data_IF_530590851383
#
_entry.id   IF_530590851383
#
_cell.length_a   1.000
_cell.length_b   1.000
_cell.length_c   1.000
_cell.angle_alpha   90.00
_cell.angle_beta   90.00
_cell.angle_gamma   90.00
#
_symmetry.space_group_name_H-M   'P 1'
#
loop_
_entity.id
_entity.type
_entity.pdbx_description
1 polymer ?
#
# COMPACT_ATOMS: atom_id res chain seq x y z
N UNK A 1 -25.04 25.31 -25.04
CA UNK A 1 -26.04 24.66 -24.64
C UNK A 1 -25.39 23.34 -25.71
N UNK A 2 -24.75 22.10 -24.94
CA UNK A 2 -24.75 21.16 -25.70
C UNK A 2 -24.99 19.62 -24.50
N UNK A 3 -26.56 19.15 -24.51
CA UNK A 3 -27.18 17.84 -24.11
C UNK A 3 -25.79 16.87 -24.75
N UNK A 4 -24.94 16.14 -23.91
CA UNK A 4 -24.66 14.77 -23.57
C UNK A 4 -24.78 13.97 -23.10
N UNK A 5 -26.41 13.42 -23.39
CA UNK A 5 -27.25 12.33 -22.53
C UNK A 5 -26.19 11.37 -22.70
N UNK A 6 -25.92 10.95 -21.32
CA UNK A 6 -24.43 9.75 -20.76
C UNK A 6 -26.27 8.66 -20.66
N UNK A 7 -25.55 7.71 -21.38
CA UNK A 7 -26.58 6.60 -21.74
C UNK A 7 -26.64 5.74 -20.24
N UNK A 8 -28.03 5.49 -19.72
CA UNK A 8 -28.01 5.28 -18.71
C UNK A 8 -28.03 3.35 -18.52
N UNK A 9 -27.26 2.59 -18.08
CA UNK A 9 -26.72 1.32 -18.24
C UNK A 9 -27.88 0.41 -17.35
N UNK A 10 -29.00 0.41 -18.02
CA UNK A 10 -30.24 -0.83 -17.81
C UNK A 10 -30.00 -2.18 -17.99
N UNK A 11 -29.80 -2.93 -17.32
CA UNK A 11 -29.02 -4.40 -17.91
C UNK A 11 -31.10 -5.25 -17.63
N UNK A 12 -31.68 -5.63 -18.92
CA UNK A 12 -33.07 -6.03 -18.94
C UNK A 12 -32.63 -7.25 -18.73
N UNK A 13 -32.97 -7.96 -17.90
CA UNK A 13 -33.61 -9.56 -17.50
C UNK A 13 -34.78 -9.74 -16.80
N UNK A 14 -35.93 -9.86 -17.71
CA UNK A 14 -36.99 -10.49 -16.95
C UNK A 14 -37.69 -9.15 -15.76
N UNK A 15 -38.46 -8.07 -16.16
CA UNK A 15 -39.39 -7.55 -15.91
C UNK A 15 -39.14 -6.55 -14.87
N UNK A 16 -38.02 -6.97 -14.32
CA UNK A 16 -38.10 -6.05 -12.55
C UNK A 16 -36.91 -4.70 -12.93
N UNK A 17 -37.05 -3.91 -12.16
CA UNK A 17 -36.04 -2.72 -11.82
C UNK A 17 -35.24 -3.50 -10.63
N UNK A 18 -33.60 -3.94 -10.90
CA UNK A 18 -32.85 -4.45 -10.05
C UNK A 18 -32.39 -3.52 -9.36
N UNK A 19 -33.09 -2.96 -8.31
CA UNK A 19 -32.36 -1.68 -7.23
C UNK A 19 -30.83 -2.51 -7.08
N UNK A 20 -29.70 -1.80 -7.26
CA UNK A 20 -28.76 -2.30 -6.66
C UNK A 20 -28.46 -1.56 -5.25
N UNK A 21 -28.47 -2.33 -4.31
CA UNK A 21 -27.43 -1.67 -2.91
C UNK A 21 -26.36 -2.01 -2.24
N UNK A 22 -25.99 -0.99 -1.71
CA UNK A 22 -24.69 -1.13 -1.22
C UNK A 22 -24.74 -2.18 -0.49
N UNK A 23 -23.75 -2.73 -0.34
CA UNK A 23 -24.03 -3.77 1.41
C UNK A 23 -22.96 -3.22 2.21
N UNK A 24 -22.82 -1.81 2.33
CA UNK A 24 -22.37 -0.66 3.56
C UNK A 24 -23.33 0.69 3.95
N UNK A 25 -23.95 1.03 3.03
CA UNK A 25 -24.72 1.86 3.19
C UNK A 25 -26.29 1.46 3.38
N UNK A 26 -27.11 1.64 4.65
CA UNK A 26 -28.19 1.53 4.65
C UNK A 26 -29.39 2.81 4.14
N UNK A 27 -29.09 3.06 3.06
CA UNK A 27 -29.47 4.51 2.92
C UNK A 27 -30.05 4.33 1.20
N UNK A 28 -31.02 3.76 0.86
CA UNK A 28 -31.78 3.64 -0.41
C UNK A 28 -31.81 5.09 -1.31
N UNK A 29 -31.41 6.14 -0.71
CA UNK A 29 -32.07 7.49 -1.10
C UNK A 29 -30.67 8.21 -2.19
N UNK A 30 -30.08 7.85 -2.30
CA UNK A 30 -28.65 8.20 -3.29
C UNK A 30 -28.66 7.03 -4.61
N UNK A 31 -28.61 7.84 -5.54
CA UNK A 31 -28.35 7.78 -7.07
C UNK A 31 -26.54 6.94 -7.26
N UNK A 32 -26.72 5.68 -6.31
CA UNK A 32 -24.74 5.08 -6.74
C UNK A 32 -24.92 4.77 -8.03
N UNK A 33 -23.30 4.55 -8.32
CA UNK A 33 -22.75 3.66 -9.76
C UNK A 33 -22.02 2.38 -9.17
N UNK A 34 -22.59 1.56 -10.37
CA UNK A 34 -21.41 0.38 -9.90
C UNK A 34 -21.01 -0.53 -10.82
N UNK A 35 -19.84 0.46 -11.62
CA UNK A 35 -18.75 -0.09 -12.62
C UNK A 35 -18.12 -0.59 -11.58
N UNK A 36 -17.38 -0.44 -10.48
CA UNK A 36 -16.33 -1.27 -10.31
C UNK A 36 -16.80 -2.45 -9.29
N UNK A 37 -15.81 -3.47 -9.04
CA UNK A 37 -16.11 -4.69 -8.61
C UNK A 37 -15.04 -3.99 -6.85
N UNK A 38 -15.46 -4.36 -5.81
CA UNK A 38 -14.51 -4.83 -4.46
C UNK A 38 -14.15 -5.96 -4.46
N UNK A 39 -12.87 -5.92 -4.10
CA UNK A 39 -11.94 -6.64 -3.55
C UNK A 39 -12.26 -7.78 -2.51
N UNK A 40 -12.90 -8.80 -2.23
CA UNK A 40 -12.55 -9.50 -0.79
C UNK A 40 -11.45 -9.29 -0.29
N UNK A 41 -10.10 -10.01 -0.07
CA UNK A 41 -8.87 -9.52 0.14
C UNK A 41 -8.35 -8.34 -0.87
N UNK A 42 -7.72 -7.12 -0.10
CA UNK A 42 -7.30 -6.08 -1.13
C UNK A 42 -6.13 -6.49 -1.51
N UNK A 43 -6.53 -5.85 -2.79
CA UNK A 43 -5.62 -6.24 -4.18
C UNK A 43 -4.58 -5.58 -4.14
N UNK A 44 -3.76 -4.77 -2.88
CA UNK A 44 -2.81 -4.43 -3.04
C UNK A 44 -2.15 -5.24 -1.95
N UNK A 45 -2.69 -6.45 -1.48
CA UNK A 45 -1.61 -7.38 -0.46
C UNK A 45 -1.89 -8.79 -1.85
N UNK A 46 -2.56 -8.64 -3.22
CA UNK A 46 -2.31 -9.63 -3.81
C UNK A 46 -3.51 -10.63 -4.36
N UNK A 47 -5.01 -10.18 -3.71
CA UNK A 47 -6.11 -10.60 -3.43
C UNK A 47 -6.62 -10.82 -5.29
N UNK A 48 -7.42 -11.23 -5.34
CA UNK A 48 -7.92 -11.37 -6.84
C UNK A 48 -8.89 -11.82 -6.94
N UNK A 49 -9.84 -12.72 -6.08
CA UNK A 49 -11.27 -12.52 -6.11
C UNK A 49 -12.04 -10.96 -5.49
N UNK A 50 -13.18 -10.95 -6.45
CA UNK A 50 -13.95 -9.18 -6.07
C UNK A 50 -15.39 -10.55 -5.66
N UNK A 51 -15.74 -9.22 -4.76
CA UNK A 51 -17.71 -9.43 -4.92
C UNK A 51 -18.15 -8.75 -5.94
N UNK A 52 -19.10 -9.76 -6.58
CA UNK A 52 -20.13 -9.34 -7.92
C UNK A 52 -20.47 -7.53 -7.87
N UNK A 53 -20.41 -7.63 -9.26
CA UNK A 53 -20.97 -5.83 -9.43
C UNK A 53 -22.35 -5.50 -8.81
N UNK A 54 -22.24 -4.57 -8.35
CA UNK A 54 -23.45 -4.12 -7.89
C UNK A 54 -23.42 -4.43 -6.45
N UNK A 55 -22.22 -4.75 -5.66
CA UNK A 55 -22.61 -5.61 -4.23
C UNK A 55 -21.85 -3.82 -3.21
N UNK A 56 -21.06 -3.65 -3.91
CA UNK A 56 -20.52 -2.18 -3.57
C UNK A 56 -20.51 -1.21 -4.46
N UNK A 57 -21.01 0.13 -4.57
CA UNK A 57 -21.19 1.15 -4.65
C UNK A 57 -19.61 1.95 -5.41
N UNK A 58 -19.26 2.36 -6.02
CA UNK A 58 -18.36 2.80 -6.72
C UNK A 58 -17.74 4.12 -5.46
N UNK A 59 -18.33 4.91 -4.90
CA UNK A 59 -18.57 5.84 -4.01
C UNK A 59 -17.53 5.50 -2.90
N UNK A 60 -18.29 4.10 -2.34
CA UNK A 60 -17.37 3.26 -1.00
C UNK A 60 -16.31 2.37 -1.64
N UNK A 61 -16.34 2.12 -2.23
CA UNK A 61 -14.84 1.43 -3.20
C UNK A 61 -13.94 2.73 -3.69
N UNK A 62 -14.10 3.85 -4.21
CA UNK A 62 -13.16 5.12 -3.99
C UNK A 62 -12.95 5.60 -2.70
N UNK A 63 -13.66 5.43 -1.57
CA UNK A 63 -13.69 5.95 -0.26
C UNK A 63 -12.72 4.81 0.47
N UNK A 64 -12.36 3.49 0.18
CA UNK A 64 -12.10 2.47 1.23
C UNK A 64 -10.52 2.62 0.36
N UNK A 65 -10.27 2.59 -0.62
CA UNK A 65 -9.38 2.45 -1.77
C UNK A 65 -7.74 3.49 -0.53
N UNK A 66 -8.20 4.23 -0.62
CA UNK A 66 -6.86 5.15 0.22
C UNK A 66 -6.83 5.01 1.49
N UNK A 67 -8.11 4.45 2.29
CA UNK A 67 -7.57 4.05 3.16
C UNK A 67 -6.60 3.15 3.53
N UNK A 68 -6.84 1.67 3.12
CA UNK A 68 -6.35 0.84 2.48
C UNK A 68 -5.20 0.73 2.35
N UNK A 69 -4.70 1.42 1.50
CA UNK A 69 -3.09 1.96 0.76
C UNK A 69 -2.51 2.43 2.21
N UNK A 70 -3.04 3.71 3.45
CA UNK A 70 -2.51 4.26 3.73
C UNK A 70 -2.35 2.90 5.26
N UNK A 71 -3.36 2.39 5.26
CA UNK A 71 -3.00 1.00 6.25
C UNK A 71 -2.12 0.16 5.53
N UNK A 72 -2.28 -0.31 4.75
CA UNK A 72 -0.80 -1.49 3.82
C UNK A 72 0.56 -0.34 3.63
N UNK A 73 0.37 0.65 3.79
CA UNK A 73 2.15 1.54 3.89
C UNK A 73 2.24 2.07 5.39
N UNK A 74 1.48 1.97 6.47
CA UNK A 74 2.39 2.83 7.50
C UNK A 74 2.14 1.72 8.48
N UNK A 75 1.69 0.50 8.69
CA UNK A 75 1.20 -0.55 9.71
C UNK A 75 2.27 -1.34 9.54
N UNK A 76 2.75 -2.80 10.27
CA UNK A 76 3.17 -3.85 10.74
C UNK A 76 2.94 -4.52 8.83
N UNK A 77 2.13 -4.38 8.33
CA UNK A 77 1.84 -5.49 7.13
C UNK A 77 2.72 -4.73 6.57
N UNK A 78 2.72 -3.64 6.15
CA UNK A 78 3.99 -3.03 5.27
C UNK A 78 5.64 -3.91 5.46
N UNK A 79 5.52 -4.28 6.81
CA UNK A 79 6.97 -5.20 6.94
C UNK A 79 6.83 -6.17 5.41
N UNK A 80 6.16 -7.11 5.88
CA UNK A 80 5.90 -8.47 5.25
C UNK A 80 5.58 -7.82 3.34
N UNK A 81 4.66 -6.86 3.04
CA UNK A 81 4.38 -6.08 1.54
C UNK A 81 5.70 -5.52 0.94
N UNK A 82 6.85 -4.93 1.82
CA UNK A 82 8.09 -4.71 1.28
C UNK A 82 8.75 -5.75 1.22
N UNK A 83 8.95 -6.33 2.07
CA UNK A 83 9.99 -7.66 1.75
C UNK A 83 9.72 -9.13 1.02
N UNK A 84 8.39 -9.10 1.08
CA UNK A 84 7.64 -10.32 0.42
C UNK A 84 6.05 -9.80 -0.83
N UNK A 85 5.53 -8.65 -0.44
CA UNK A 85 4.61 -8.67 -0.60
C UNK A 85 4.45 -8.00 -2.36
N UNK A 86 2.83 -8.06 -3.04
CA UNK A 86 3.02 -8.09 -4.57
C UNK A 86 3.20 -6.81 -4.89
N UNK A 87 3.86 -6.01 -5.75
CA UNK A 87 3.77 -4.95 -6.27
C UNK A 87 2.48 -4.94 -7.45
N UNK A 88 2.50 -3.96 -8.02
CA UNK A 88 0.92 -3.97 -8.47
C UNK A 88 0.06 -5.07 -9.54
N UNK A 89 -0.85 -5.49 -8.95
CA UNK A 89 -1.65 -6.69 -9.30
C UNK A 89 -0.99 -8.34 -9.04
N UNK A 90 -0.40 -8.55 -7.77
CA UNK A 90 0.59 -9.79 -8.02
C UNK A 90 2.30 -9.69 -8.56
N UNK A 91 2.28 -8.50 -9.17
CA UNK A 91 3.47 -8.27 -10.35
C UNK A 91 4.95 -7.95 -8.83
N UNK A 92 6.19 -9.21 -8.86
CA UNK A 92 7.13 -8.85 -8.04
C UNK A 92 8.35 -8.26 -9.94
N UNK A 93 7.56 -7.12 -10.48
CA UNK A 93 8.32 -6.57 -11.34
C UNK A 93 8.52 -4.94 -10.59
N UNK A 94 9.79 -4.86 -10.64
CA UNK A 94 9.79 -3.40 -10.01
C UNK A 94 9.92 -2.18 -11.03
N UNK A 95 10.26 -2.31 -12.14
CA UNK A 95 9.38 -1.60 -13.12
C UNK A 95 7.71 -1.51 -12.98
N UNK A 96 6.78 -2.21 -12.62
CA UNK A 96 5.83 -1.96 -12.59
C UNK A 96 5.46 -1.37 -11.45
N UNK A 97 6.01 -1.25 -10.47
CA UNK A 97 5.82 0.09 -9.10
C UNK A 97 5.45 1.24 -9.74
N UNK A 98 4.08 1.70 -9.49
CA UNK A 98 3.90 3.33 -9.87
C UNK A 98 3.77 3.72 -8.75
N UNK A 99 3.95 4.02 -6.96
CA UNK A 99 3.93 4.45 -5.82
C UNK A 99 4.65 3.84 -5.15
N UNK A 100 6.21 3.59 -5.04
CA UNK A 100 6.56 3.32 -4.03
C UNK A 100 7.02 4.47 -3.01
N UNK A 101 7.17 3.32 -1.97
CA UNK A 101 7.48 4.02 -0.43
C UNK A 101 9.09 5.02 -0.49
N UNK A 102 9.11 6.11 -0.81
CA UNK A 102 10.74 6.24 -0.71
C UNK A 102 11.05 6.97 0.88
N UNK A 103 12.07 6.17 0.92
CA UNK A 103 12.41 6.35 2.33
C UNK A 103 14.10 6.85 2.17
N UNK A 104 15.02 7.32 3.26
CA UNK A 104 16.48 7.04 3.44
C UNK A 104 16.44 5.69 3.75
N UNK A 105 18.12 5.27 2.86
CA UNK A 105 18.21 4.43 3.47
C UNK A 105 19.81 4.61 3.60
N UNK A 106 20.18 3.82 4.63
CA UNK A 106 21.36 3.96 5.30
C UNK A 106 22.37 2.99 4.56
N UNK A 107 23.24 2.75 4.01
CA UNK A 107 24.57 1.82 3.60
C UNK A 107 24.71 1.42 4.89
N UNK A 108 24.81 -0.24 4.73
CA UNK A 108 25.39 -1.03 5.96
C UNK A 108 26.56 -0.27 6.43
N UNK A 109 27.33 -1.42 7.48
CA UNK A 109 28.10 -1.15 9.00
C UNK A 109 29.56 -0.27 8.69
N UNK A 110 29.46 0.31 7.68
CA UNK A 110 30.95 1.28 7.24
C UNK A 110 30.88 2.59 8.09
N UNK A 111 31.76 2.83 8.85
CA UNK A 111 31.91 4.01 9.81
C UNK A 111 31.42 5.36 8.89
N UNK A 112 31.02 5.48 7.67
CA UNK A 112 30.41 6.41 6.70
C UNK A 112 29.19 6.29 6.67
N UNK A 113 28.52 7.37 7.89
CA UNK A 113 26.91 7.71 7.46
C UNK A 113 27.08 7.96 5.91
N UNK A 114 26.29 6.65 4.90
CA UNK A 114 26.15 7.06 3.60
C UNK A 114 24.53 7.04 3.87
N UNK A 115 23.72 8.08 3.25
CA UNK A 115 22.26 8.55 3.45
C UNK A 115 21.80 8.56 1.75
N UNK A 116 20.92 7.83 1.14
CA UNK A 116 20.18 7.68 0.31
C UNK A 116 18.79 7.37 0.20
N UNK A 117 18.27 8.02 -0.99
CA UNK A 117 17.03 8.18 -1.62
C UNK A 117 16.67 6.57 -2.04
N UNK A 118 15.69 6.29 -1.26
CA UNK A 118 15.08 4.88 -2.11
C UNK A 118 14.29 3.91 -1.67
N UNK A 119 14.01 2.94 -2.15
CA UNK A 119 12.46 1.83 -1.64
C UNK A 119 13.10 0.69 -1.37
N UNK A 120 12.21 -0.62 -0.44
CA UNK A 120 12.70 -1.36 -0.42
C UNK A 120 11.24 -1.90 -1.51
N UNK A 121 12.14 -2.82 -2.19
CA UNK A 121 10.69 -3.69 -2.79
C UNK A 121 11.26 -5.40 -3.31
N UNK A 122 10.45 -6.33 -2.74
CA UNK A 122 10.90 -8.01 -2.64
C UNK A 122 12.09 -7.81 -2.15
N UNK A 123 12.62 -7.18 -0.86
CA UNK A 123 13.36 -7.57 -0.13
C UNK A 123 14.71 -6.75 -1.07
N UNK A 124 14.87 -6.69 -2.26
CA UNK A 124 16.09 -5.77 -2.52
C UNK A 124 15.76 -4.03 -2.13
N UNK A 125 17.07 -3.37 -1.75
CA UNK A 125 16.94 -2.26 -2.20
C UNK A 125 16.78 -1.13 -3.68
N UNK A 126 16.38 -0.24 -3.64
CA UNK A 126 16.23 0.21 -5.43
C UNK A 126 16.45 1.86 -4.68
N UNK A 127 17.70 2.30 -4.77
CA UNK A 127 18.03 3.75 -5.13
C UNK A 127 17.95 4.26 -6.54
N UNK A 128 16.98 5.44 -5.89
CA UNK A 128 15.92 6.40 -7.08
C UNK A 128 17.11 7.67 -7.79
N UNK A 129 17.25 7.88 -8.96
CA UNK A 129 18.39 9.10 -9.25
C UNK A 129 18.62 10.14 -8.41
N UNK A 130 19.20 10.86 -7.86
CA UNK A 130 19.23 11.58 -7.00
C UNK A 130 21.09 12.48 -7.25
N UNK A 131 20.92 13.81 -6.95
CA UNK A 131 21.62 14.40 -5.99
C UNK A 131 21.77 13.78 -4.15
N UNK A 132 23.28 13.93 -3.93
CA UNK A 132 23.20 13.82 -2.48
C UNK A 132 24.44 15.32 -2.63
N UNK A 133 24.51 16.05 -1.13
CA UNK A 133 25.33 17.38 -1.04
C UNK A 133 25.31 17.19 0.17
N UNK A 134 26.79 17.04 0.03
CA UNK A 134 27.64 17.06 1.23
C UNK A 134 28.19 18.77 1.94
N UNK A 135 27.48 18.98 3.24
CA UNK A 135 28.37 20.27 4.02
C UNK A 135 29.08 19.99 4.67
N UNK A 136 31.01 20.65 4.48
CA UNK A 136 31.50 20.05 5.11
C UNK A 136 31.77 21.56 5.98
N UNK A 137 31.44 21.45 7.03
CA UNK A 137 31.37 22.68 8.02
C UNK A 137 32.82 23.33 7.83
N UNK A 138 33.62 22.03 8.26
CA UNK A 138 35.15 22.87 8.41
C UNK A 138 35.49 23.33 7.30
N UNK A 139 35.47 23.22 6.09
CA UNK A 139 36.24 23.53 5.04
C UNK A 139 35.01 25.17 3.95
N UNK A 140 33.82 25.02 4.88
CA UNK A 140 32.48 25.95 4.38
C UNK A 140 32.55 25.84 2.82
N UNK A 141 32.33 24.32 2.95
CA UNK A 141 32.22 24.08 1.32
C UNK A 141 30.80 23.13 1.04
N UNK A 142 30.97 22.62 -0.12
CA UNK A 142 29.30 21.70 -0.25
C UNK A 142 29.86 20.97 -1.82
N UNK A 143 30.09 19.35 -1.67
CA UNK A 143 30.30 18.54 -2.58
C UNK A 143 29.20 18.24 -2.75
N UNK A 144 28.57 18.24 -4.18
CA UNK A 144 27.38 17.40 -5.00
C UNK A 144 27.90 16.38 -5.53
N UNK A 145 27.57 15.58 -5.31
CA UNK A 145 27.72 14.23 -5.31
C UNK A 145 26.17 13.44 -6.19
N UNK A 146 26.29 13.13 -7.64
CA UNK A 146 25.22 12.61 -8.27
C UNK A 146 25.27 10.84 -8.04
N UNK A 147 24.45 10.43 -7.78
CA UNK A 147 23.77 9.11 -7.62
C UNK A 147 22.99 8.92 -8.61
N UNK A 148 23.40 7.86 -9.77
CA UNK A 148 22.63 7.09 -10.57
C UNK A 148 23.20 5.82 -10.71
N UNK A 149 22.22 5.08 -10.18
CA UNK A 149 22.85 3.38 -10.24
C UNK A 149 22.61 3.00 -11.62
N UNK A 150 23.69 2.32 -11.88
CA UNK A 150 23.61 1.23 -13.42
C UNK A 150 22.15 1.94 -13.95
N UNK A 151 22.84 3.26 -14.56
CA UNK A 151 22.08 3.89 -15.64
C UNK A 151 22.89 4.35 -16.82
N UNK A 152 22.81 4.68 -17.96
CA UNK A 152 23.42 4.95 -19.09
C UNK A 152 23.52 6.71 -19.15
N UNK A 153 24.47 6.96 -20.05
CA UNK A 153 24.80 8.39 -19.93
C UNK A 153 23.89 9.13 -20.16
N UNK A 154 22.86 8.88 -21.22
CA UNK A 154 21.04 9.66 -21.97
C UNK A 154 20.59 9.71 -20.27
N UNK A 155 20.65 8.53 -19.25
CA UNK A 155 19.38 8.38 -18.05
C UNK A 155 20.60 9.55 -17.17
N UNK A 156 21.76 9.76 -17.36
CA UNK A 156 22.60 10.94 -16.09
C UNK A 156 22.40 12.14 -16.37
N UNK A 157 22.55 12.20 -18.26
CA UNK A 157 22.20 13.76 -18.36
C UNK A 157 20.70 14.16 -18.40
N UNK A 158 19.36 13.25 -18.61
CA UNK A 158 18.07 13.23 -18.29
C UNK A 158 17.71 13.29 -16.82
N UNK A 159 18.44 12.93 -16.24
CA UNK A 159 17.84 13.47 -14.57
C UNK A 159 18.56 15.06 -14.49
N UNK A 160 19.79 14.83 -14.73
CA UNK A 160 20.76 16.29 -15.12
C UNK A 160 19.38 17.50 -15.30
N UNK A 161 18.83 17.21 -16.48
CA UNK A 161 18.13 18.36 -16.98
C UNK A 161 17.29 18.63 -16.45
N UNK A 162 16.36 16.74 -15.74
CA UNK A 162 14.90 17.71 -14.93
C UNK A 162 15.30 18.24 -13.50
N UNK A 163 16.61 17.58 -13.29
CA UNK A 163 17.21 18.34 -11.75
C UNK A 163 16.95 20.02 -12.08
N UNK A 164 17.39 20.42 -13.19
CA UNK A 164 17.43 21.79 -13.49
C UNK A 164 16.32 22.64 -13.70
N UNK A 165 15.81 21.93 -14.62
CA UNK A 165 14.25 22.37 -14.99
C UNK A 165 13.36 22.31 -13.39
N UNK A 166 13.51 21.60 -12.17
CA UNK A 166 12.67 21.48 -10.80
C UNK A 166 13.36 22.72 -9.89
N UNK A 167 15.01 22.86 -10.00
CA UNK A 167 15.24 24.11 -9.62
C UNK A 167 15.40 25.31 -9.82
N UNK A 168 14.48 25.33 -11.33
CA UNK A 168 14.77 26.49 -11.42
C UNK A 168 12.96 27.30 -11.34
N UNK A 169 12.38 26.36 -10.97
CA UNK A 169 11.23 26.19 -11.36
C UNK A 169 10.63 27.03 -9.34
N UNK A 170 10.24 27.93 -9.01
CA UNK A 170 9.73 28.30 -8.40
C UNK A 170 8.40 28.17 -7.29
N UNK A 171 7.38 27.68 -8.53
CA UNK A 171 6.79 26.90 -7.78
C UNK A 171 7.02 24.94 -7.71
N UNK A 172 8.04 24.75 -7.31
CA UNK A 172 8.10 23.15 -7.38
C UNK A 172 7.84 22.74 -6.27
N UNK A 173 7.13 21.44 -6.65
CA UNK A 173 6.75 20.28 -5.48
C UNK A 173 7.52 19.49 -5.43
N UNK A 174 7.80 18.83 -3.63
CA UNK A 174 8.68 18.16 -3.72
C UNK A 174 7.84 16.93 -2.53
N UNK A 175 8.45 15.89 -2.12
CA UNK A 175 7.74 15.50 -0.77
C UNK A 175 8.87 15.46 0.14
N UNK A 176 8.54 15.92 1.37
CA UNK A 176 9.73 15.43 2.36
C UNK A 176 10.05 14.51 2.50
N UNK A 177 10.87 13.78 2.79
CA UNK A 177 11.18 11.92 3.28
C UNK A 177 11.96 12.60 4.87
N UNK A 178 11.17 11.69 5.35
CA UNK A 178 11.99 11.71 7.06
C UNK A 178 13.39 11.05 6.94
N UNK A 179 14.04 11.45 7.59
CA UNK A 179 15.57 11.29 8.35
C UNK A 179 15.19 10.18 9.42
N UNK A 180 14.99 9.30 9.48
CA UNK A 180 15.15 8.47 10.68
C UNK A 180 16.34 8.32 11.54
N UNK A 181 17.19 8.71 10.99
CA UNK A 181 18.77 8.70 11.90
C UNK A 181 19.34 9.82 12.80
N UNK A 182 19.84 9.78 13.73
CA UNK A 182 20.76 10.61 13.81
C UNK A 182 21.99 11.12 13.51
N UNK A 183 22.57 12.09 12.67
CA UNK A 183 23.88 11.84 12.40
C UNK A 183 24.60 13.18 12.28
N UNK A 184 25.84 13.16 12.45
CA UNK A 184 26.28 14.47 12.94
C UNK A 184 26.80 15.29 11.33
N UNK A 185 26.51 14.31 10.24
CA UNK A 185 26.61 14.77 9.22
C UNK A 185 25.76 15.94 8.48
N UNK A 186 26.50 16.92 8.14
CA UNK A 186 25.29 17.63 7.49
C UNK A 186 24.75 17.60 5.58
N UNK A 187 23.69 16.97 5.46
CA UNK A 187 23.46 16.67 4.09
C UNK A 187 21.86 17.03 3.63
N UNK A 188 21.69 17.16 1.86
CA UNK A 188 20.73 17.31 1.45
C UNK A 188 20.78 16.08 0.44
N UNK A 189 19.49 15.33 0.58
CA UNK A 189 19.15 14.60 -0.41
C UNK A 189 17.80 15.35 -1.63
N UNK A 190 18.14 15.33 -3.03
CA UNK A 190 17.01 15.45 -3.75
C UNK A 190 16.98 14.47 -4.92
N UNK A 191 15.64 13.73 -4.95
CA UNK A 191 16.09 12.83 -5.80
C UNK A 191 14.58 12.42 -6.53
N UNK A 192 14.41 11.79 -7.80
CA UNK A 192 13.08 11.74 -8.58
C UNK A 192 12.39 10.29 -8.82
N UNK A 193 11.38 10.14 -9.02
CA UNK A 193 10.81 9.16 -9.10
C UNK A 193 9.65 8.87 -9.67
N UNK A 194 8.78 7.98 -10.60
CA UNK A 194 7.81 8.41 -11.32
C UNK A 194 7.38 9.88 -11.34
N UNK A 195 8.35 10.95 -11.41
CA UNK A 195 7.95 12.40 -11.82
C UNK A 195 8.08 12.94 -10.80
N UNK A 196 7.72 12.41 -9.96
CA UNK A 196 7.08 12.99 -8.07
C UNK A 196 9.10 13.19 -7.85
N UNK A 197 9.11 14.41 -6.91
CA UNK A 197 10.59 14.60 -6.69
C UNK A 197 10.32 14.81 -4.83
N UNK A 198 11.60 14.00 -4.32
CA UNK A 198 11.43 13.94 -2.72
C UNK A 198 12.99 14.19 -2.35
N UNK A 199 12.48 14.97 -0.72
CA UNK A 199 13.85 15.50 -0.31
C UNK A 199 14.39 15.04 0.96
N UNK A 200 15.74 14.63 1.50
CA UNK A 200 15.82 14.15 2.84
C UNK A 200 17.07 15.30 3.07
N UNK A 201 16.75 15.68 4.52
CA UNK A 201 17.71 16.19 5.16
C UNK A 201 18.32 15.66 6.43
N UNK A 202 19.41 15.92 6.97
CA UNK A 202 19.50 16.23 8.80
C UNK A 202 19.25 17.47 9.44
N UNK A 203 18.64 18.43 8.36
CA UNK A 203 18.09 19.84 9.14
C UNK A 203 16.80 19.60 9.47
N UNK A 204 16.22 20.67 10.16
CA UNK A 204 14.84 20.79 10.39
C UNK A 204 14.28 21.07 9.29
N UNK A 205 14.66 21.79 8.32
CA UNK A 205 14.12 22.57 6.97
C UNK A 205 15.11 23.09 5.72
N UNK A 206 14.77 22.36 4.06
CA UNK A 206 15.75 22.92 3.98
C UNK A 206 15.47 23.88 2.90
N UNK A 207 15.89 25.20 3.08
CA UNK A 207 15.50 26.35 1.76
C UNK A 207 15.87 26.04 0.32
N UNK A 208 14.88 25.67 -0.19
CA UNK A 208 15.24 25.32 -1.83
C UNK A 208 15.56 26.71 -2.55
N UNK A 209 15.33 27.40 -2.25
CA UNK A 209 15.75 28.55 -2.98
C UNK A 209 17.79 28.65 -3.00
N UNK A 210 17.65 28.77 -1.86
CA UNK A 210 18.87 29.14 -1.47
C UNK A 210 19.64 27.73 -2.21
N UNK A 211 19.40 26.58 -1.79
CA UNK A 211 19.97 25.21 -2.87
C UNK A 211 20.04 25.85 -4.41
N UNK A 212 19.00 25.90 -4.67
CA UNK A 212 19.07 26.23 -6.33
C UNK A 212 20.34 26.96 -6.63
N UNK A 213 20.38 28.30 -5.94
CA UNK A 213 21.33 29.01 -6.26
C UNK A 213 22.94 28.51 -6.33
N UNK A 214 23.30 27.76 -5.45
CA UNK A 214 24.04 26.82 -5.64
C UNK A 214 24.57 26.05 -6.22
N UNK A 215 23.29 25.57 -6.59
CA UNK A 215 23.42 24.43 -7.05
C UNK A 215 23.44 24.31 -8.83
N UNK A 216 22.75 25.35 -9.27
CA UNK A 216 22.35 25.11 -10.69
C UNK A 216 23.53 25.89 -11.18
N UNK A 217 24.93 26.48 -10.91
CA UNK A 217 26.11 26.77 -11.54
C UNK A 217 26.88 24.93 -11.23
N UNK A 218 26.95 24.60 -10.45
CA UNK A 218 27.42 23.21 -10.33
C UNK A 218 27.26 22.27 -10.99
N UNK A 219 25.68 22.11 -11.71
CA UNK A 219 24.94 21.36 -12.69
C UNK A 219 25.57 21.96 -13.87
N UNK A 220 25.18 23.38 -13.94
CA UNK A 220 25.70 23.58 -15.76
C UNK A 220 27.14 23.43 -15.99
N UNK A 221 27.35 22.90 -15.37
CA UNK A 221 29.53 22.94 -15.38
C UNK A 221 29.64 21.48 -15.51
N UNK A 222 28.73 20.39 -14.46
CA UNK A 222 29.23 19.34 -14.78
C UNK A 222 28.05 18.68 -16.09
N UNK A 223 27.01 19.19 -16.80
CA UNK A 223 26.40 19.22 -18.11
C UNK A 223 27.18 19.17 -19.05
N UNK A 224 27.68 20.07 -18.97
CA UNK A 224 28.95 20.75 -20.26
C UNK A 224 30.07 19.70 -20.26
N UNK A 225 30.92 19.17 -19.07
CA UNK A 225 31.90 18.46 -19.05
C UNK A 225 31.17 16.41 -19.16
N UNK A 226 30.03 16.66 -19.07
CA UNK A 226 28.84 15.25 -19.48
C UNK A 226 29.06 14.94 -20.76
N UNK A 227 28.95 16.13 -21.63
CA UNK A 227 28.50 16.32 -23.11
C UNK A 227 29.88 16.48 -24.10
N UNK A 228 31.03 16.73 -23.42
CA UNK A 228 32.64 16.87 -23.54
C UNK A 228 33.63 15.27 -23.45
N UNK A 229 33.43 14.80 -22.75
CA UNK A 229 33.63 13.14 -22.48
C UNK A 229 33.11 11.98 -21.87
N UNK A 230 34.03 10.99 -21.77
CA UNK A 230 33.59 9.53 -21.52
C UNK A 230 34.07 9.23 -20.13
N UNK A 231 32.89 10.04 -19.09
CA UNK A 231 33.24 9.39 -17.77
C UNK A 231 32.97 7.66 -17.39
N UNK A 232 33.50 6.99 -16.75
CA UNK A 232 33.36 6.00 -16.66
C UNK A 232 32.29 5.95 -15.37
N UNK A 233 31.41 5.04 -15.48
CA UNK A 233 30.46 4.73 -14.69
C UNK A 233 30.74 3.87 -13.44
N UNK A 234 30.45 4.59 -12.38
CA UNK A 234 30.72 3.77 -11.21
C UNK A 234 30.00 2.60 -10.83
N UNK A 235 30.54 1.39 -11.39
CA UNK A 235 29.50 0.15 -10.55
C UNK A 235 30.02 0.25 -9.21
N UNK A 236 29.08 1.11 -8.07
CA UNK A 236 29.01 0.40 -7.24
C UNK A 236 28.53 -0.80 -6.89
N UNK A 237 28.74 -2.04 -7.00
CA UNK A 237 28.65 -3.08 -6.25
C UNK A 237 27.68 -3.24 -5.69
N UNK A 238 26.68 -4.71 -5.37
CA UNK A 238 24.94 -4.64 -4.54
C UNK A 238 25.67 -4.33 -3.08
N UNK A 239 25.44 -2.99 -2.98
CA UNK A 239 25.63 -3.01 -1.03
C UNK A 239 24.09 -3.00 -0.43
N UNK A 240 24.45 -3.54 1.05
CA UNK A 240 23.79 -3.98 1.62
C UNK A 240 22.68 -2.63 2.17
N UNK A 241 21.58 -2.08 2.13
CA UNK A 241 21.27 -1.12 2.57
C UNK A 241 20.12 -1.24 3.76
N UNK A 242 20.12 -0.84 4.90
CA UNK A 242 19.15 -0.64 6.12
C UNK A 242 18.43 0.56 6.07
N UNK A 243 17.30 0.04 6.71
CA UNK A 243 16.09 1.81 6.76
C UNK A 243 15.38 1.50 8.14
N UNK A 244 15.20 2.28 8.52
CA UNK A 244 14.56 2.71 10.26
C UNK A 244 13.30 2.80 9.80
N UNK A 245 11.87 2.08 10.67
CA UNK A 245 10.92 2.51 9.74
C UNK A 245 10.14 3.05 12.04
N UNK A 246 9.26 3.70 12.40
CA UNK A 246 8.51 3.53 13.32
C UNK A 246 7.00 3.35 12.87
N UNK A 247 7.02 1.94 13.45
CA UNK A 247 5.36 1.53 13.49
C UNK A 247 4.84 1.64 14.87
N UNK A 248 3.49 2.55 14.22
CA UNK A 248 2.18 2.11 15.60
C UNK A 248 1.25 0.62 15.15
N UNK A 249 1.91 -0.24 16.32
CA UNK A 249 1.60 -1.29 16.65
C UNK A 249 -0.12 -1.54 17.32
N UNK A 250 -0.25 -0.47 17.50
CA UNK A 250 -1.56 -0.01 18.25
C UNK A 250 -2.83 0.88 17.34
N UNK A 251 -2.24 0.90 16.46
CA UNK A 251 -2.73 1.70 15.43
C UNK A 251 -4.37 0.71 15.29
N UNK A 252 -5.35 1.46 15.43
CA UNK A 252 -6.98 0.88 15.49
C UNK A 252 -7.27 0.56 13.85
N UNK A 253 -6.61 1.66 13.03
CA UNK A 253 -7.25 1.80 11.53
C UNK A 253 -6.89 0.19 10.79
N UNK A 254 -6.00 -0.10 11.94
CA UNK A 254 -5.54 -2.03 11.20
C UNK A 254 -6.54 -2.77 11.30
N UNK A 255 -7.94 -2.97 11.60
CA UNK A 255 -9.19 -3.25 12.43
C UNK A 255 -9.98 -3.15 11.37
N UNK A 256 -10.00 -1.73 10.42
CA UNK A 256 -10.75 -1.59 9.27
C UNK A 256 -10.48 -2.71 8.13
N UNK A 257 -9.08 -2.70 8.10
CA UNK A 257 -8.90 -3.96 6.64
C UNK A 257 -9.19 -5.39 7.46
N UNK A 258 -9.10 -5.52 8.57
CA UNK A 258 -9.69 -7.04 9.20
C UNK A 258 -10.98 -6.99 9.06
N UNK A 259 -11.95 -6.36 9.45
CA UNK A 259 -13.38 -6.13 9.42
C UNK A 259 -14.11 -6.07 8.32
N UNK A 260 -13.56 -5.22 7.17
CA UNK A 260 -13.89 -5.27 5.97
C UNK A 260 -13.86 -6.39 5.26
N UNK A 261 -12.78 -7.28 4.77
CA UNK A 261 -12.30 -8.21 5.03
C UNK A 261 -12.78 -9.45 5.23
N UNK A 262 -13.14 -9.35 6.52
CA UNK A 262 -14.16 -10.34 7.28
C UNK A 262 -15.98 -9.96 6.39
N UNK A 263 -16.42 -9.16 6.61
CA UNK A 263 -17.60 -8.83 5.77
C UNK A 263 -17.59 -9.22 4.77
N UNK A 264 -16.39 -9.04 3.69
CA UNK A 264 -16.56 -9.05 2.50
C UNK A 264 -16.85 -10.62 1.99
N UNK A 265 -15.82 -11.40 2.91
CA UNK A 265 -16.05 -13.01 2.41
C UNK A 265 -17.25 -13.70 3.28
N UNK A 266 -17.97 -12.56 4.20
CA UNK A 266 -19.07 -13.11 4.56
C UNK A 266 -20.23 -12.42 3.14
N UNK A 267 -19.96 -11.64 2.63
CA UNK A 267 -20.85 -11.57 1.73
C UNK A 267 -20.59 -11.58 0.47
N UNK A 268 -19.13 -13.00 0.32
CA UNK A 268 -19.20 -13.83 -0.71
C UNK A 268 -19.80 -15.19 -0.84
N UNK A 269 -19.89 -15.69 0.98
CA UNK A 269 -20.34 -17.24 1.15
C UNK A 269 -21.74 -16.90 1.17
N UNK A 270 -22.60 -15.94 1.88
CA UNK A 270 -24.02 -15.94 1.72
C UNK A 270 -24.87 -15.04 1.13
N UNK A 271 -24.04 -14.20 0.27
CA UNK A 271 -24.55 -13.29 -0.74
C UNK A 271 -25.55 -12.28 -0.44
N UNK A 272 -25.32 -11.32 -0.88
CA UNK A 272 -25.98 -10.28 -0.78
C UNK A 272 -26.99 -9.88 -0.10
N UNK A 273 -27.91 -10.29 -0.19
CA UNK A 273 -29.27 -10.22 0.78
C UNK A 273 -28.97 -10.67 2.06
N UNK A 274 -28.26 -11.86 2.09
CA UNK A 274 -28.64 -11.82 3.55
C UNK A 274 -27.04 -10.64 4.61
N UNK A 275 -26.45 -10.07 3.94
CA UNK A 275 -25.20 -9.17 4.79
C UNK A 275 -26.26 -8.03 4.82
N UNK A 276 -27.41 -7.60 3.84
CA UNK A 276 -27.93 -6.75 4.12
C UNK A 276 -29.37 -6.43 5.08
N UNK A 277 -29.09 -7.95 6.15
CA UNK A 277 -29.86 -7.93 7.37
C UNK A 277 -29.54 -6.99 8.26
N UNK A 278 -30.32 -6.52 9.22
CA UNK A 278 -30.54 -5.29 10.03
C UNK A 278 -29.27 -5.64 11.45
N UNK A 279 -28.98 -6.95 11.48
CA UNK A 279 -28.03 -7.63 12.33
C UNK A 279 -26.38 -7.73 12.18
N UNK A 280 -25.92 -6.90 10.89
CA UNK A 280 -25.07 -6.28 10.66
C UNK A 280 -25.11 -4.58 9.95
N UNK A 281 -25.99 -3.87 10.39
CA UNK A 281 -26.07 -2.21 10.27
C UNK A 281 -24.67 -2.65 11.26
N UNK A 282 -24.42 -2.40 12.57
CA UNK A 282 -23.52 -1.96 13.54
C UNK A 282 -22.06 -1.91 12.51
N UNK A 283 -21.78 -3.15 12.24
CA UNK A 283 -20.35 -3.64 11.56
C UNK A 283 -20.09 -2.66 10.47
N UNK A 284 -21.60 -2.37 9.69
CA UNK A 284 -21.54 -1.86 8.25
C UNK A 284 -20.82 -0.48 8.37
N UNK A 285 -22.16 0.43 9.60
CA UNK A 285 -21.47 1.69 9.73
C UNK A 285 -20.27 2.14 10.37
N UNK A 286 -19.39 1.15 11.39
CA UNK A 286 -18.15 0.83 12.00
C UNK A 286 -17.08 0.90 10.61
N UNK A 287 -17.55 0.24 9.68
CA UNK A 287 -16.90 -0.11 8.84
C UNK A 287 -16.20 1.27 7.49
N UNK A 288 -18.04 1.91 7.47
CA UNK A 288 -18.03 2.75 6.47
C UNK A 288 -17.18 3.78 6.89
N UNK A 289 -17.68 3.98 8.23
CA UNK A 289 -16.96 5.48 8.76
C UNK A 289 -16.14 5.05 9.77
N UNK A 290 -14.99 4.53 9.58
CA UNK A 290 -13.90 3.61 10.30
C UNK A 290 -13.88 4.30 11.42
N UNK A 291 -15.19 3.97 12.42
CA UNK A 291 -14.96 4.93 13.81
C UNK A 291 -15.43 3.47 13.78
N UNK A 292 -14.99 3.13 15.76
CA UNK A 292 -15.24 2.06 16.68
C UNK A 292 -15.40 0.74 16.21
N UNK A 293 -13.98 0.02 15.62
CA UNK A 293 -14.09 -0.74 14.77
C UNK A 293 -13.41 -1.36 15.46
N UNK A 294 -12.44 -1.44 16.57
CA UNK A 294 -11.61 -2.62 17.50
C UNK A 294 -12.94 -2.68 18.31
N UNK A 295 -14.35 -2.76 18.92
CA UNK A 295 -15.25 -3.18 19.10
C UNK A 295 -15.39 -4.39 18.73
N UNK A 296 -15.28 -4.90 17.48
CA UNK A 296 -15.95 -5.99 17.01
C UNK A 296 -14.23 -7.22 17.30
N UNK A 297 -13.16 -6.76 17.59
CA UNK A 297 -12.39 -7.73 17.69
C UNK A 297 -12.42 -8.11 19.07
N UNK A 298 -11.85 -9.56 18.89
CA UNK A 298 -12.28 -10.14 20.46
C UNK A 298 -10.75 -11.29 20.86
N UNK A 299 -10.59 -11.38 21.85
CA UNK A 299 -9.54 -12.22 21.98
C UNK A 299 -10.03 -14.34 22.21
N UNK A 300 -11.13 -14.58 21.78
CA UNK A 300 -11.45 -16.16 22.16
C UNK A 300 -10.55 -16.64 21.23
N UNK A 301 -9.43 -17.64 22.22
CA UNK A 301 -8.64 -18.59 21.56
C UNK A 301 -9.87 -19.72 21.07
N UNK A 302 -10.85 -20.24 21.68
CA UNK A 302 -11.46 -21.14 20.77
C UNK A 302 -11.75 -21.13 19.90
N UNK A 303 -12.12 -19.73 19.54
CA UNK A 303 -12.76 -19.77 17.26
C UNK A 303 -11.15 -20.17 16.64
N UNK A 304 -9.80 -19.86 17.68
CA UNK A 304 -8.91 -20.62 16.75
C UNK A 304 -8.71 -21.69 16.09
N UNK A 305 -9.17 -22.82 17.87
CA UNK A 305 -8.86 -23.67 17.50
C UNK A 305 -9.86 -24.50 16.73
N UNK A 306 -11.27 -24.08 16.24
CA UNK A 306 -11.68 -24.12 15.34
C UNK A 306 -11.30 -24.20 13.65
N UNK A 307 -10.08 -23.84 13.50
CA UNK A 307 -9.52 -23.35 12.14
C UNK A 307 -8.11 -23.48 12.26
N UNK A 308 -7.49 -24.26 13.49
CA UNK A 308 -5.82 -24.35 12.78
C UNK A 308 -5.56 -25.33 12.15
N UNK A 309 -5.42 -26.18 11.89
CA UNK A 309 -5.59 -27.39 11.17
C UNK A 309 -5.58 -26.18 9.57
N UNK A 310 -6.41 -25.74 9.44
CA UNK A 310 -6.73 -24.93 8.24
C UNK A 310 -6.01 -24.28 7.78
N UNK A 311 -5.12 -23.40 9.47
CA UNK A 311 -4.32 -21.98 9.71
C UNK A 311 -3.02 -23.18 8.85
N UNK A 312 -2.34 -24.22 9.90
CA UNK A 312 -1.39 -25.25 9.76
C UNK A 312 -1.56 -25.64 7.89
N UNK A 313 -2.28 -25.77 7.28
CA UNK A 313 -2.43 -26.04 5.49
C UNK A 313 -2.04 -25.50 4.97
N UNK A 314 -2.34 -23.86 5.11
CA UNK A 314 -2.33 -22.48 4.73
C UNK A 314 -0.68 -22.29 4.10
N UNK A 315 -0.86 -22.17 2.70
CA UNK A 315 0.95 -21.68 2.35
C UNK A 315 1.28 -20.53 3.19
N UNK A 316 2.85 -20.93 3.11
CA UNK A 316 3.78 -19.64 3.68
C UNK A 316 3.46 -18.29 2.83
N UNK A 317 3.27 -17.42 3.88
CA UNK A 317 3.01 -15.66 3.93
C UNK A 317 1.44 -15.68 2.79
N UNK A 318 0.71 -16.90 3.04
CA UNK A 318 -0.56 -16.54 2.17
C UNK A 318 -1.48 -15.58 3.30
N UNK A 319 -2.76 -14.64 2.89
CA UNK A 319 -3.65 -14.59 3.44
C UNK A 319 -4.86 -15.51 3.44
N UNK A 320 -5.73 -15.13 4.38
CA UNK A 320 -6.65 -16.13 5.04
C UNK A 320 -8.27 -15.29 5.68
N UNK A 321 -8.90 -15.64 4.70
CA UNK A 321 -10.76 -14.78 5.40
C UNK A 321 -11.04 -16.24 5.45
N UNK A 322 -11.56 -16.55 7.30
CA UNK A 322 -12.90 -17.33 7.50
C UNK A 322 -13.49 -17.22 8.04
N UNK A 323 -14.60 -17.58 8.17
CA UNK A 323 -15.91 -17.22 8.61
C UNK A 323 -16.49 -18.34 9.13
N UNK A 324 -16.83 -18.21 10.39
CA UNK A 324 -17.90 -19.40 11.18
C UNK A 324 -19.41 -18.80 11.85
N UNK A 325 -20.36 -19.62 11.48
CA UNK A 325 -21.38 -19.32 12.53
C UNK A 325 -21.27 -20.42 13.38
N UNK A 326 -21.83 -19.90 14.86
CA UNK A 326 -21.97 -21.23 15.53
C UNK A 326 -22.47 -20.08 16.82
N UNK A 327 -23.43 -20.86 17.60
CA UNK A 327 -24.05 -20.58 18.93
C UNK A 327 -24.57 -19.03 18.92
N UNK A 328 -25.56 -18.72 17.63
CA UNK A 328 -25.86 -17.51 17.83
C UNK A 328 -25.08 -16.23 17.13
N UNK A 329 -23.70 -16.40 16.87
CA UNK A 329 -22.20 -15.84 16.90
C UNK A 329 -22.30 -16.03 15.22
N UNK A 330 -22.09 -15.02 14.76
CA UNK A 330 -20.95 -15.15 14.04
C UNK A 330 -19.61 -14.68 13.67
N UNK A 331 -18.55 -15.35 13.51
CA UNK A 331 -17.02 -15.02 13.59
C UNK A 331 -16.52 -14.49 12.25
N UNK A 332 -15.63 -14.01 12.33
CA UNK A 332 -14.56 -13.86 10.76
C UNK A 332 -12.66 -14.20 11.96
N UNK A 333 -12.11 -15.07 11.03
CA UNK A 333 -11.13 -15.14 10.84
C UNK A 333 -10.23 -14.46 10.01
N UNK A 334 -9.04 -13.36 10.47
CA UNK A 334 -8.44 -12.88 9.16
C UNK A 334 -6.99 -12.78 9.59
N UNK A 335 -6.17 -13.45 8.77
CA UNK A 335 -4.64 -13.14 8.96
C UNK A 335 -4.42 -12.12 7.07
N UNK A 336 -2.99 -11.45 7.44
CA UNK A 336 -2.80 -11.41 6.31
C UNK A 336 -0.85 -11.93 6.55
N UNK A 337 -0.14 -12.37 5.35
CA UNK A 337 1.14 -12.93 5.20
C UNK A 337 1.15 -14.03 6.35
N UNK A 338 -0.08 -14.83 6.39
CA UNK A 338 0.25 -16.08 7.77
C UNK A 338 0.53 -14.91 9.11
N UNK A 339 0.42 -13.98 9.57
CA UNK A 339 0.91 -13.72 11.02
C UNK A 339 -0.29 -13.50 11.68
N UNK A 340 -0.14 -12.68 12.81
CA UNK A 340 -1.13 -13.00 13.98
C UNK A 340 -2.51 -12.28 13.78
N UNK A 341 -3.46 -13.53 13.60
CA UNK A 341 -4.99 -13.55 12.80
C UNK A 341 -5.42 -12.53 13.80
N UNK A 342 -6.64 -11.80 13.19
CA UNK A 342 -7.73 -11.05 13.67
C UNK A 342 -8.94 -12.06 13.99
N UNK A 343 -9.44 -12.21 15.41
CA UNK A 343 -10.76 -12.84 15.41
C UNK A 343 -11.61 -11.64 15.49
N UNK A 344 -12.68 -11.97 14.63
CA UNK A 344 -13.77 -10.33 14.31
C UNK A 344 -15.05 -11.53 14.66
N UNK A 345 -15.53 -10.88 15.93
CA UNK A 345 -17.12 -10.84 15.96
C UNK A 345 -18.05 -10.19 15.36
N UNK A 346 -18.89 -10.45 14.05
CA UNK A 346 -19.28 -9.63 12.85
C UNK A 346 -20.93 -9.67 13.64
N UNK A 347 -21.44 -10.53 14.42
CA UNK A 347 -22.81 -10.41 14.99
C UNK A 347 -22.62 -11.70 16.18
N UNK A 348 -23.53 -11.14 17.22
CA UNK A 348 -24.66 -12.08 17.75
C UNK A 348 -25.55 -12.57 17.92
N UNK A 349 -26.80 -11.85 16.72
CA UNK A 349 -27.64 -12.00 16.71
C UNK A 349 -28.34 -13.27 15.84
N UNK A 350 -26.88 -13.86 15.50
CA UNK A 350 -27.55 -15.18 14.17
C UNK A 350 -27.93 -15.92 14.37
N UNK A 351 -29.41 -16.07 13.52
CA UNK A 351 -30.27 -17.62 14.11
C UNK A 351 -30.19 -17.90 12.60
N UNK A 352 -30.14 -19.05 12.74
CA UNK A 352 -30.07 -19.88 11.48
C UNK A 352 -28.76 -21.26 12.14
N UNK A 353 -28.47 -21.93 10.57
CA UNK A 353 -27.71 -23.14 10.63
C UNK A 353 -26.50 -22.93 11.24
N UNK A 354 -25.27 -23.37 11.49
CA UNK A 354 -24.30 -23.06 11.71
C UNK A 354 -23.57 -23.58 10.03
N UNK A 355 -22.32 -22.58 9.75
CA UNK A 355 -21.90 -22.43 8.66
C UNK A 355 -20.08 -22.67 9.28
N UNK A 356 -19.63 -23.02 8.27
CA UNK A 356 -17.92 -22.64 7.86
C UNK A 356 -17.70 -22.43 6.39
N UNK A 357 -16.85 -21.55 6.84
CA UNK A 357 -16.58 -21.49 4.89
C UNK A 357 -15.13 -19.85 5.02
N UNK A 358 -14.94 -20.01 3.98
CA UNK A 358 -13.51 -19.14 3.68
C UNK A 358 -13.15 -18.69 2.35
N UNK A 359 -11.79 -18.09 2.27
CA UNK A 359 -11.27 -18.06 1.52
C UNK A 359 -9.27 -18.22 1.73
N UNK A 360 -8.83 -18.71 0.66
CA UNK A 360 -7.29 -18.93 1.23
C UNK A 360 -6.74 -17.93 -0.17
N UNK A 361 -5.25 -17.14 0.12
CA UNK A 361 -5.47 -16.46 -1.02
C UNK A 361 -3.86 -16.52 -0.93
N UNK A 362 -3.31 -17.18 -2.01
CA UNK A 362 -1.82 -17.65 -2.18
C UNK A 362 -1.31 -16.76 -3.71
N UNK A 363 -1.66 -15.43 -3.22
CA UNK A 363 -0.93 -14.31 -3.78
C UNK A 363 0.33 -14.08 -4.36
N UNK A 364 1.42 -15.34 -4.15
CA UNK A 364 2.92 -15.31 -4.53
C UNK A 364 2.53 -16.26 -5.92
N UNK A 365 1.40 -17.33 -5.89
CA UNK A 365 0.92 -18.62 -6.83
C UNK A 365 -0.05 -17.33 -7.49
N UNK A 366 -0.54 -16.58 -7.34
CA UNK A 366 -1.67 -16.15 -7.64
C UNK A 366 -3.29 -17.23 -7.94
N UNK A 367 -3.05 -17.73 -6.73
CA UNK A 367 -4.24 -18.44 -6.42
C UNK A 367 -5.04 -18.45 -5.62
N UNK A 368 -6.35 -18.36 -5.72
CA UNK A 368 -7.22 -18.49 -4.31
C UNK A 368 -8.40 -19.33 -4.49
N UNK A 369 -8.18 -20.17 -3.31
CA UNK A 369 -8.94 -21.29 -2.90
C UNK A 369 -10.06 -21.21 -1.81
N UNK A 370 -11.59 -22.13 -1.98
CA UNK A 370 -12.65 -22.23 -1.50
C UNK A 370 -12.11 -22.54 -0.23
N UNK A 371 -12.15 -22.69 1.13
CA UNK A 371 -12.02 -23.47 2.41
C UNK A 371 -12.65 -24.94 2.14
N UNK A 372 -13.57 -25.22 1.52
CA UNK A 372 -14.34 -26.36 1.11
C UNK A 372 -13.33 -27.00 0.42
N UNK A 373 -12.37 -26.70 -0.72
CA UNK A 373 -11.24 -26.79 -1.04
C UNK A 373 -10.01 -27.71 -0.22
N UNK A 374 -9.84 -27.35 1.01
CA UNK A 374 -8.95 -27.78 1.68
C UNK A 374 -9.45 -28.70 2.84
N UNK A 375 -10.78 -28.86 2.97
CA UNK A 375 -11.08 -30.14 4.02
C UNK A 375 -10.87 -31.25 3.10
N UNK A 376 -10.65 -31.75 1.83
CA UNK A 376 -10.78 -32.58 1.09
C UNK A 376 -8.90 -33.10 0.79
N UNK A 377 -7.98 -32.44 1.18
CA UNK A 377 -6.88 -32.81 1.32
C UNK A 377 -6.33 -33.31 2.78
#
# INVERSE_FOLDING_TARGET
MQNNSRKNTFLFINGGIVIKHCIYINNDSENFTYVKKEHIIPAGLGGIRTLPNGYVSDKVNEKFSPLEMNIMRNSFISINRNNFGPGKRGSLNVKKIKSPMVRVLKEGEIPNDSYQLGFIFAGESHIIPQIYIDFNDAENSCLPTFFNINRSKEDILSFQLKLLVFLLDKKRSYIMVEMPYSTKKHFINIGINNNKWFAATSHKRINMDFLALVLITALLEEIKKNVKGTKKILNLGKKNHKYTYQIDLESVDMHFLYLKTAFNTLAYLKGHEFVLNRIFNSIRESILNCTNIDQFIIKEKDILNNVIEIIEKTPEKSHYSMIIAKDNNIYGVVSFYNELPAIIRITNEYIGESFKGGLVCDWKNRKEMDLSEFDEL
#
